data_IF_749090435117
#
_entry.id   IF_749090435117
#
_cell.length_a   1.000
_cell.length_b   1.000
_cell.length_c   1.000
_cell.angle_alpha   90.00
_cell.angle_beta   90.00
_cell.angle_gamma   90.00
#
_symmetry.space_group_name_H-M   'P 1'
#
loop_
_entity.id
_entity.type
_entity.pdbx_description
1 polymer ?
#
# COMPACT_ATOMS: atom_id res chain seq x y z
N UNK A 1 -77.50 31.56 -66.96
CA UNK A 1 -77.16 30.65 -65.54
C UNK A 1 -76.04 29.84 -65.28
N UNK A 2 -75.01 30.55 -64.75
CA UNK A 2 -74.00 29.89 -65.09
C UNK A 2 -72.94 29.74 -62.48
N UNK A 3 -73.21 28.42 -62.87
CA UNK A 3 -73.11 28.08 -61.51
C UNK A 3 -71.79 28.02 -61.15
N UNK A 4 -71.10 28.67 -59.75
CA UNK A 4 -69.86 28.58 -59.76
C UNK A 4 -69.51 27.79 -58.60
N UNK A 5 -68.49 26.98 -58.96
CA UNK A 5 -67.97 25.95 -57.90
C UNK A 5 -66.83 26.40 -57.38
N UNK A 6 -67.02 26.36 -55.83
CA UNK A 6 -66.41 27.20 -54.94
C UNK A 6 -65.44 25.32 -54.50
N UNK A 7 -64.03 25.84 -55.18
CA UNK A 7 -63.33 24.97 -54.55
C UNK A 7 -62.48 25.14 -53.29
N UNK A 8 -62.83 24.14 -52.17
CA UNK A 8 -62.23 24.13 -50.90
C UNK A 8 -60.84 23.75 -50.92
N UNK A 9 -59.90 24.55 -51.55
CA UNK A 9 -58.46 23.21 -50.65
C UNK A 9 -58.07 23.90 -49.42
N UNK A 10 -58.26 22.10 -49.02
CA UNK A 10 -57.66 21.58 -47.51
C UNK A 10 -56.49 22.09 -47.69
N UNK A 11 -55.60 23.10 -46.94
CA UNK A 11 -54.24 22.64 -46.55
C UNK A 11 -54.05 21.60 -45.77
N UNK A 12 -53.45 20.75 -45.79
CA UNK A 12 -52.50 19.36 -44.56
C UNK A 12 -51.60 20.43 -44.16
N UNK A 13 -51.58 20.60 -43.13
CA UNK A 13 -50.51 21.63 -42.09
C UNK A 13 -49.31 20.03 -42.08
N UNK A 14 -48.21 19.71 -42.71
CA UNK A 14 -47.00 18.86 -42.12
C UNK A 14 -46.90 19.79 -40.69
N UNK A 15 -47.02 18.80 -39.64
CA UNK A 15 -46.55 18.64 -38.49
C UNK A 15 -45.13 18.41 -38.92
N UNK A 16 -44.05 19.22 -38.72
CA UNK A 16 -42.73 19.57 -38.14
C UNK A 16 -42.52 18.48 -36.56
N UNK A 17 -41.92 17.06 -36.65
CA UNK A 17 -41.75 16.70 -35.59
C UNK A 17 -40.22 17.06 -35.29
N UNK A 18 -40.04 18.10 -34.52
CA UNK A 18 -39.24 18.50 -34.07
C UNK A 18 -37.99 17.69 -33.01
N UNK A 19 -38.34 16.36 -32.69
CA UNK A 19 -37.63 15.70 -31.51
C UNK A 19 -36.27 15.81 -31.76
N UNK A 20 -35.81 16.19 -31.38
CA UNK A 20 -33.66 15.82 -31.15
C UNK A 20 -33.57 15.30 -30.22
N UNK A 21 -33.60 13.90 -30.99
CA UNK A 21 -32.60 12.98 -29.79
C UNK A 21 -30.99 12.28 -29.76
N UNK A 22 -30.32 12.52 -28.69
CA UNK A 22 -29.22 12.56 -28.18
C UNK A 22 -28.89 11.57 -27.92
N UNK A 23 -27.94 10.55 -27.97
CA UNK A 23 -27.58 9.28 -27.20
C UNK A 23 -25.98 9.49 -26.79
N UNK A 24 -25.96 9.26 -25.43
CA UNK A 24 -24.63 9.03 -24.75
C UNK A 24 -24.02 7.56 -24.09
N UNK A 25 -23.37 7.23 -24.33
CA UNK A 25 -22.69 6.42 -23.86
C UNK A 25 -22.03 6.17 -22.27
N UNK A 26 -22.74 5.37 -21.59
CA UNK A 26 -22.13 5.45 -20.38
C UNK A 26 -20.87 4.29 -20.23
N UNK A 27 -20.36 4.29 -19.10
CA UNK A 27 -19.01 2.98 -18.55
C UNK A 27 -19.16 3.46 -17.26
N UNK A 28 -19.13 1.72 -16.67
CA UNK A 28 -18.45 1.73 -15.60
C UNK A 28 -17.42 0.57 -15.15
N UNK A 29 -16.33 0.65 -14.63
CA UNK A 29 -15.14 -0.48 -14.13
C UNK A 29 -15.65 -0.78 -12.25
N UNK A 30 -15.38 -1.75 -12.42
CA UNK A 30 -15.59 -2.64 -11.32
C UNK A 30 -14.07 -2.90 -10.80
N UNK A 31 -13.90 -2.66 -9.76
CA UNK A 31 -12.19 -3.60 -8.85
C UNK A 31 -12.63 -4.65 -8.31
N UNK A 32 -11.61 -5.39 -8.17
CA UNK A 32 -11.60 -5.99 -6.82
C UNK A 32 -11.40 -5.23 -5.10
N UNK A 33 -11.67 -5.28 -4.68
CA UNK A 33 -11.40 -5.03 -3.34
C UNK A 33 -9.84 -5.12 -2.91
N UNK A 34 -8.77 -4.09 -2.58
CA UNK A 34 -7.69 -4.26 -2.14
C UNK A 34 -7.80 -4.17 -0.93
N UNK A 35 -6.85 -4.94 -0.65
CA UNK A 35 -6.39 -5.63 0.49
C UNK A 35 -4.73 -5.98 0.84
N UNK A 36 -4.45 -5.79 2.26
CA UNK A 36 -3.17 -6.11 2.40
C UNK A 36 -2.95 -6.70 3.92
N UNK A 37 -2.65 -7.78 3.96
CA UNK A 37 -2.17 -8.75 4.87
C UNK A 37 -0.77 -9.30 5.51
N UNK A 38 -0.27 -8.74 6.71
CA UNK A 38 0.86 -9.70 7.35
C UNK A 38 1.10 -10.74 7.61
N UNK A 39 2.17 -11.30 7.00
CA UNK A 39 2.22 -12.75 6.70
C UNK A 39 3.40 -13.10 7.57
N UNK A 40 3.92 -11.96 7.81
CA UNK A 40 5.56 -12.47 8.97
C UNK A 40 6.03 -11.06 9.40
N UNK A 41 6.37 -10.82 10.56
CA UNK A 41 6.85 -9.70 11.37
C UNK A 41 8.15 -9.42 10.93
N UNK A 42 8.65 -8.05 11.37
CA UNK A 42 10.00 -7.50 11.19
C UNK A 42 10.79 -8.04 12.49
N UNK A 43 11.45 -9.13 12.21
CA UNK A 43 12.64 -9.56 13.45
C UNK A 43 13.86 -9.78 13.30
N UNK A 44 14.52 -8.61 14.16
CA UNK A 44 15.99 -8.16 14.29
C UNK A 44 16.76 -9.11 15.06
N UNK A 45 15.71 -10.26 15.25
CA UNK A 45 16.85 -11.54 16.41
C UNK A 45 17.00 -10.82 17.75
N UNK A 46 17.92 -11.70 18.56
CA UNK A 46 18.57 -11.75 19.39
C UNK A 46 19.66 -10.52 19.40
N UNK A 47 20.09 -9.65 19.75
CA UNK A 47 20.85 -8.09 19.62
C UNK A 47 21.87 -8.40 21.34
N UNK A 48 23.17 -8.14 21.01
CA UNK A 48 23.81 -8.09 22.19
C UNK A 48 24.33 -6.80 21.97
N UNK A 49 24.04 -6.07 23.41
CA UNK A 49 24.65 -4.68 23.31
C UNK A 49 26.49 -4.56 23.87
N UNK A 50 26.93 -3.38 23.77
CA UNK A 50 28.30 -3.24 23.75
C UNK A 50 27.88 -1.88 24.75
N UNK A 51 29.60 -1.35 25.13
CA UNK A 51 29.73 -0.04 25.78
C UNK A 51 29.30 1.47 25.08
N UNK A 52 29.11 0.81 23.83
CA UNK A 52 29.21 2.16 22.77
C UNK A 52 27.61 1.87 22.10
N UNK A 53 27.11 3.20 21.86
CA UNK A 53 25.89 2.92 20.67
C UNK A 53 26.12 2.17 19.26
N UNK A 54 25.21 1.79 18.84
CA UNK A 54 24.70 0.39 17.09
C UNK A 54 24.12 0.73 16.84
N UNK A 55 23.84 -0.14 15.65
CA UNK A 55 22.62 0.25 14.79
C UNK A 55 22.59 -1.22 14.12
N UNK A 56 21.53 -1.89 14.22
CA UNK A 56 20.97 -2.98 13.27
C UNK A 56 19.64 -3.10 12.05
N UNK A 57 20.93 -3.47 11.20
CA UNK A 57 19.39 -3.28 10.40
C UNK A 57 19.13 -4.55 9.26
N UNK A 58 17.85 -4.68 8.96
CA UNK A 58 17.41 -5.87 8.54
C UNK A 58 17.02 -5.22 7.43
N UNK A 59 17.19 -6.27 6.05
CA UNK A 59 17.40 -5.72 4.45
C UNK A 59 16.13 -6.01 4.49
N UNK A 60 15.08 -5.29 3.44
CA UNK A 60 13.77 -5.61 3.30
C UNK A 60 13.68 -6.68 1.94
N UNK A 61 14.66 -6.64 1.40
CA UNK A 61 14.94 -7.92 0.25
C UNK A 61 15.20 -9.59 1.29
N UNK A 62 15.09 -9.41 2.40
CA UNK A 62 15.41 -10.41 2.86
C UNK A 62 16.86 -11.00 2.84
N UNK A 63 18.03 -10.34 2.30
CA UNK A 63 19.48 -10.54 1.96
C UNK A 63 20.04 -10.38 3.15
N UNK A 64 19.56 -10.17 4.51
CA UNK A 64 20.01 -10.90 6.24
C UNK A 64 20.20 -9.65 6.97
N UNK A 65 20.59 -9.60 8.13
CA UNK A 65 20.96 -9.01 9.37
C UNK A 65 22.39 -8.03 8.87
N UNK A 66 22.47 -7.05 9.41
CA UNK A 66 23.87 -6.49 9.24
C UNK A 66 24.33 -5.31 10.60
N UNK A 67 24.85 -5.57 11.44
CA UNK A 67 24.88 -5.03 12.77
C UNK A 67 26.34 -3.62 12.50
N UNK A 68 26.51 -2.35 13.14
CA UNK A 68 27.26 -1.49 13.47
C UNK A 68 27.42 -0.99 14.55
N UNK A 69 28.74 -0.24 14.67
CA UNK A 69 28.67 0.08 16.14
C UNK A 69 29.28 -0.93 17.02
N UNK A 70 28.70 -0.26 18.53
CA UNK A 70 29.20 -1.13 19.66
C UNK A 70 27.61 -2.43 19.95
N UNK A 71 27.22 -2.81 18.95
CA UNK A 71 26.23 -3.66 19.14
C UNK A 71 26.51 -5.44 18.23
N UNK A 72 26.26 -6.48 18.35
CA UNK A 72 26.75 -7.55 17.80
C UNK A 72 25.32 -8.59 17.49
N UNK A 73 25.16 -9.32 16.82
CA UNK A 73 23.68 -10.24 16.77
C UNK A 73 24.22 -11.50 17.56
N UNK A 74 23.07 -11.56 18.26
CA UNK A 74 23.33 -12.71 19.15
C UNK A 74 22.86 -14.10 19.07
N UNK A 75 21.83 -13.84 17.62
CA UNK A 75 21.13 -15.14 17.25
C UNK A 75 19.85 -15.17 17.04
N UNK A 76 18.67 -15.89 17.17
CA UNK A 76 17.15 -15.29 16.97
C UNK A 76 16.83 -16.10 15.05
N UNK A 77 16.76 -15.52 14.56
CA UNK A 77 16.16 -15.61 13.02
C UNK A 77 15.62 -14.15 12.36
N UNK A 78 16.40 -13.40 12.45
CA UNK A 78 16.33 -12.36 12.06
C UNK A 78 15.98 -12.29 10.62
N UNK A 79 14.64 -11.34 10.70
CA UNK A 79 14.17 -11.47 8.94
C UNK A 79 13.35 -10.11 8.59
N UNK A 80 12.96 -9.43 7.68
CA UNK A 80 11.67 -8.38 7.12
C UNK A 80 10.60 -9.17 7.67
N UNK A 81 9.69 -7.80 7.83
CA UNK A 81 8.11 -8.13 7.60
C UNK A 81 7.71 -8.26 6.37
N UNK A 82 6.79 -9.34 6.24
CA UNK A 82 5.99 -9.82 5.03
C UNK A 82 4.99 -9.16 4.89
N UNK A 83 4.35 -8.43 3.98
CA UNK A 83 3.38 -8.31 3.52
C UNK A 83 2.60 -8.97 2.56
N UNK A 84 1.25 -9.49 2.10
CA UNK A 84 0.42 -9.96 0.99
C UNK A 84 -0.34 -9.19 0.65
N UNK A 85 -0.13 -8.09 -0.74
CA UNK A 85 -1.22 -7.27 -1.11
C UNK A 85 -2.26 -7.84 -1.97
N UNK A 86 -3.39 -7.79 -2.36
CA UNK A 86 -4.07 -8.43 -2.74
C UNK A 86 -5.19 -7.58 -3.27
N UNK A 87 -5.22 -7.47 -5.17
CA UNK A 87 -6.25 -6.70 -5.39
C UNK A 87 -6.78 -7.35 -6.99
N UNK A 88 -7.27 -6.09 -8.05
CA UNK A 88 -7.63 -6.54 -9.36
C UNK A 88 -6.23 -6.65 -10.00
N UNK A 89 -6.20 -7.98 -10.95
CA UNK A 89 -4.99 -8.23 -11.19
C UNK A 89 -4.09 -6.98 -12.85
N UNK A 90 -3.24 -6.93 -12.86
CA UNK A 90 -2.70 -6.05 -13.78
C UNK A 90 -3.25 -4.42 -13.55
N UNK A 91 -3.69 -4.08 -12.01
CA UNK A 91 -3.51 -3.25 -11.82
C UNK A 91 -2.82 -2.16 -10.61
N UNK A 92 -2.25 -0.68 -11.06
CA UNK A 92 -1.29 -0.11 -10.28
C UNK A 92 -1.75 -0.06 -8.89
N UNK A 93 -1.29 -0.08 -7.91
CA UNK A 93 -1.20 0.53 -6.81
C UNK A 93 -0.29 0.94 -6.35
N UNK A 94 -0.42 1.97 -5.36
CA UNK A 94 0.67 2.96 -4.20
C UNK A 94 1.03 1.91 -3.13
N UNK A 95 1.70 2.24 -2.30
CA UNK A 95 2.11 1.81 -1.03
C UNK A 95 3.00 3.27 -0.11
N UNK A 96 2.21 3.59 0.64
CA UNK A 96 2.35 4.15 1.83
C UNK A 96 2.60 3.39 3.03
N UNK A 97 3.80 3.60 3.91
CA UNK A 97 4.11 3.10 5.15
C UNK A 97 4.72 4.20 6.15
N UNK A 98 4.54 3.88 7.33
CA UNK A 98 5.37 4.46 8.20
C UNK A 98 7.05 4.69 8.25
N UNK A 99 7.44 5.89 8.49
CA UNK A 99 8.51 5.78 8.36
C UNK A 99 10.30 5.63 9.14
N UNK A 100 9.52 5.32 10.44
CA UNK A 100 10.02 4.71 11.40
C UNK A 100 9.10 4.32 12.78
N UNK A 101 9.82 3.58 14.10
CA UNK A 101 8.56 2.87 14.69
C UNK A 101 9.24 2.56 16.02
N UNK A 102 8.79 2.89 17.39
CA UNK A 102 9.23 2.89 18.85
C UNK A 102 8.86 1.78 19.00
N UNK A 103 9.25 0.82 19.55
CA UNK A 103 9.87 -0.60 20.37
C UNK A 103 9.40 -0.04 22.12
N UNK A 104 8.89 -0.80 22.77
CA UNK A 104 9.12 -0.90 23.85
C UNK A 104 8.71 -1.65 24.84
N UNK A 105 9.57 -2.34 26.00
CA UNK A 105 10.08 -3.58 26.84
C UNK A 105 8.60 -3.02 28.26
N UNK A 106 8.52 -4.19 28.87
CA UNK A 106 7.25 -4.38 29.85
C UNK A 106 8.04 -3.10 31.26
N UNK A 107 9.20 -2.69 31.20
CA UNK A 107 9.50 -1.41 31.58
C UNK A 107 9.32 -0.30 31.46
N UNK A 108 8.92 -0.12 30.20
CA UNK A 108 8.96 1.03 29.59
C UNK A 108 10.06 1.78 29.15
N UNK A 109 11.44 0.89 28.91
CA UNK A 109 11.96 1.59 28.40
C UNK A 109 11.98 1.04 26.36
N UNK A 110 12.38 2.12 25.52
CA UNK A 110 12.16 2.04 24.32
C UNK A 110 13.55 2.04 23.41
N UNK A 111 13.38 1.68 22.32
CA UNK A 111 13.88 1.46 20.82
C UNK A 111 13.38 2.33 20.19
N UNK A 112 14.36 2.48 18.87
CA UNK A 112 13.61 3.03 17.90
C UNK A 112 14.27 2.49 16.82
N UNK A 113 13.09 2.36 15.86
CA UNK A 113 13.52 2.29 14.67
C UNK A 113 13.23 3.25 13.78
N UNK A 114 14.81 3.66 13.62
CA UNK A 114 15.23 5.43 13.38
C UNK A 114 14.36 5.57 11.28
N UNK A 115 14.49 4.16 10.73
CA UNK A 115 13.92 4.46 9.02
C UNK A 115 13.38 2.48 9.25
N UNK A 116 12.82 2.39 8.24
CA UNK A 116 11.26 1.18 8.21
C UNK A 116 11.83 1.88 6.40
N UNK A 117 12.10 0.59 5.87
CA UNK A 117 12.31 0.99 3.91
C UNK A 117 11.55 -0.93 3.37
N UNK A 118 11.14 -0.11 2.25
CA UNK A 118 10.88 -1.73 1.64
C UNK A 118 11.38 -2.03 0.35
N UNK A 119 11.14 -3.42 0.13
CA UNK A 119 11.95 -4.02 -0.91
C UNK A 119 11.69 -3.56 -2.24
N UNK A 120 11.51 -2.26 -2.61
CA UNK A 120 11.04 -1.87 -4.46
C UNK A 120 10.50 -0.54 -3.84
N UNK A 121 10.08 -0.44 -5.01
CA UNK A 121 9.01 1.35 -5.33
C UNK A 121 7.93 1.42 -4.73
N UNK A 122 7.53 2.90 -4.39
CA UNK A 122 6.19 2.34 -3.60
C UNK A 122 5.58 2.16 -4.78
N UNK A 123 5.27 2.68 -5.92
CA UNK A 123 3.76 2.64 -6.82
C UNK A 123 4.62 1.28 -7.74
N UNK A 124 3.70 -0.04 -7.49
CA UNK A 124 3.75 -1.03 -8.17
C UNK A 124 2.53 -1.59 -8.55
N UNK A 125 2.92 -2.49 -9.66
CA UNK A 125 1.46 -3.56 -10.27
C UNK A 125 1.62 -4.60 -10.01
N UNK A 126 -0.03 -5.37 -9.13
CA UNK A 126 -0.38 -6.33 -9.20
C UNK A 126 0.36 -7.27 -9.88
N UNK A 127 0.52 -8.45 -9.92
CA UNK A 127 0.39 -9.89 -10.45
C UNK A 127 -0.86 -10.34 -11.58
N UNK A 128 -0.58 -11.00 -12.67
CA UNK A 128 -1.59 -11.57 -12.70
C UNK A 128 -2.33 -12.63 -12.47
N UNK A 129 -2.04 -13.00 -11.01
CA UNK A 129 -3.16 -13.40 -10.50
C UNK A 129 -3.79 -12.30 -8.97
N UNK A 130 -3.40 -11.20 -9.47
CA UNK A 130 -3.84 -10.00 -8.40
C UNK A 130 -2.87 -9.99 -7.35
N UNK A 131 -1.98 -10.56 -6.78
CA UNK A 131 -1.53 -10.33 -5.98
C UNK A 131 0.13 -10.03 -5.66
N UNK A 132 0.82 -9.20 -4.86
CA UNK A 132 2.23 -8.48 -4.38
C UNK A 132 2.54 -8.76 -3.11
N UNK A 133 4.11 -9.26 -3.07
CA UNK A 133 4.45 -9.45 -2.06
C UNK A 133 5.16 -8.53 -1.10
N UNK A 134 5.22 -7.61 -0.52
CA UNK A 134 5.79 -6.14 -0.04
C UNK A 134 6.55 -6.72 1.46
N UNK A 135 7.92 -6.43 1.32
CA UNK A 135 9.20 -6.79 1.93
C UNK A 135 9.59 -5.53 2.73
N UNK A 136 9.86 -5.81 4.05
CA UNK A 136 10.12 -4.22 4.72
C UNK A 136 10.78 -4.56 6.06
N UNK A 137 11.90 -4.04 5.68
CA UNK A 137 13.19 -4.14 6.56
C UNK A 137 13.29 -2.77 7.30
N UNK A 138 14.29 -2.76 8.40
CA UNK A 138 14.20 -1.43 8.94
C UNK A 138 15.84 -1.23 9.67
N UNK A 139 15.85 0.01 10.02
CA UNK A 139 17.52 0.35 11.03
C UNK A 139 16.58 0.80 12.63
N UNK A 140 17.51 -0.34 13.18
CA UNK A 140 17.32 0.05 14.66
C UNK A 140 18.46 0.72 15.29
N UNK A 141 17.98 1.39 16.05
CA UNK A 141 19.52 2.17 17.01
C UNK A 141 19.29 1.49 18.46
N UNK A 142 20.32 1.42 18.78
CA UNK A 142 20.36 0.48 20.69
C UNK A 142 21.47 1.75 21.05
N UNK A 143 21.34 2.04 22.04
CA UNK A 143 22.14 2.76 22.20
C UNK A 143 23.24 2.21 23.56
N UNK A 144 24.49 2.12 23.92
CA UNK A 144 25.34 1.28 24.63
C UNK A 144 25.02 1.14 25.88
N UNK A 145 24.04 1.78 27.02
CA UNK A 145 23.37 1.70 28.03
C UNK A 145 21.88 1.18 27.82
N UNK A 146 21.74 0.80 26.60
CA UNK A 146 20.06 0.51 26.18
C UNK A 146 19.73 -0.77 27.51
N UNK A 147 18.81 -0.53 28.10
CA UNK A 147 18.11 -1.74 29.03
C UNK A 147 18.07 -3.29 28.47
N UNK A 148 18.16 -4.11 28.93
CA UNK A 148 17.57 -5.67 28.45
C UNK A 148 16.44 -5.72 28.77
N UNK A 149 15.99 -6.53 27.79
CA UNK A 149 14.50 -6.93 27.99
C UNK A 149 14.26 -7.45 26.44
N UNK A 150 13.02 -7.84 26.00
CA UNK A 150 11.65 -8.14 25.16
C UNK A 150 11.31 -6.50 24.42
N UNK A 151 11.90 -6.38 23.67
CA UNK A 151 11.03 -5.37 22.94
C UNK A 151 10.24 -5.16 21.86
N UNK A 152 9.03 -5.07 21.99
CA UNK A 152 7.90 -5.06 21.26
C UNK A 152 7.33 -3.55 20.38
N UNK A 153 6.37 -3.67 18.54
CA UNK A 153 5.88 -2.53 18.94
C UNK A 153 5.33 -2.33 17.53
N UNK A 154 4.95 -1.62 17.31
CA UNK A 154 3.91 -2.00 15.76
C UNK A 154 4.41 -0.93 14.48
N UNK A 155 3.75 -0.56 12.91
CA UNK A 155 4.10 0.36 11.98
C UNK A 155 3.07 -0.16 11.39
N UNK A 156 2.82 0.44 10.80
CA UNK A 156 1.80 0.22 9.35
C UNK A 156 2.24 0.63 8.34
N UNK A 157 1.09 -0.17 6.98
CA UNK A 157 1.82 -0.13 5.69
C UNK A 157 -0.15 -0.14 4.91
N UNK A 158 0.03 0.77 3.86
CA UNK A 158 -1.55 0.99 3.69
C UNK A 158 -1.28 0.97 1.69
N UNK A 159 -2.20 -0.02 1.72
CA UNK A 159 -2.10 -0.15 -0.13
C UNK A 159 -3.30 0.75 -0.31
N UNK A 160 -3.15 1.51 -1.52
CA UNK A 160 -4.27 2.16 -2.15
C UNK A 160 -4.07 1.94 -3.96
N UNK A 161 -5.79 1.29 -4.63
CA UNK A 161 -5.26 1.70 -6.15
C UNK A 161 -4.50 3.33 -6.53
N UNK A 162 -4.30 3.08 -7.98
CA UNK A 162 -3.61 4.83 -8.43
C UNK A 162 -5.00 4.71 -9.70
#
# INVERSE_FOLDING_TARGET
MLAGMIGLTLAAAAAFDDQATATATARAEVLQQISAVNTAELDFGTISRGSIAGQVTIAADGSGRSVSGGVSGAGGDPHPAQFLASGSPNRTYTITHDSSATLTNGSGDTLSITTLLIDGPTTRQFGSNGESTIGVGGILSVAGNQAEGSYSGSFSLTVDYQ
#
